data_IF_135242814508
#
_entry.id   IF_135242814508
#
_cell.length_a   1.000
_cell.length_b   1.000
_cell.length_c   1.000
_cell.angle_alpha   90.00
_cell.angle_beta   90.00
_cell.angle_gamma   90.00
#
_symmetry.space_group_name_H-M   'P 1'
#
loop_
_entity.id
_entity.type
_entity.pdbx_description
1 polymer ?
#
# COMPACT_ATOMS: atom_id res chain seq x y z
N UNK A 1 -7.93 -21.03 0.43
CA UNK A 1 -9.36 -20.18 0.36
C UNK A 1 -9.71 -20.83 -1.23
N UNK A 2 -10.89 -21.58 -1.64
CA UNK A 2 -11.65 -21.55 -2.53
C UNK A 2 -11.76 -20.04 -3.73
N UNK A 3 -11.78 -20.66 -4.77
CA UNK A 3 -11.67 -19.36 -5.64
C UNK A 3 -13.23 -19.10 -5.70
N UNK A 4 -13.54 -17.77 -5.63
CA UNK A 4 -15.09 -17.10 -5.65
C UNK A 4 -15.61 -17.32 -4.79
N UNK A 5 -15.39 -17.61 -3.37
CA UNK A 5 -15.62 -17.48 -1.95
C UNK A 5 -15.94 -16.26 -1.04
N UNK A 6 -14.48 -15.78 -1.29
CA UNK A 6 -15.03 -14.04 -0.23
C UNK A 6 -15.67 -13.15 -1.04
N UNK A 7 -16.43 -12.68 0.18
CA UNK A 7 -17.15 -11.28 0.00
C UNK A 7 -16.66 -9.95 -0.09
N UNK A 8 -15.12 -9.89 0.84
CA UNK A 8 -14.10 -9.04 1.18
C UNK A 8 -13.15 -9.44 0.94
N UNK A 9 -12.16 -8.90 0.56
CA UNK A 9 -10.43 -9.20 0.69
C UNK A 9 -10.28 -7.86 1.35
N UNK A 10 -8.94 -7.70 2.32
CA UNK A 10 -8.39 -6.62 3.14
C UNK A 10 -6.87 -6.97 3.08
N UNK A 11 -6.07 -5.73 2.30
CA UNK A 11 -4.70 -5.81 3.02
C UNK A 11 -4.12 -4.40 3.19
N UNK A 12 -3.64 -4.59 4.31
CA UNK A 12 -2.96 -3.20 5.07
C UNK A 12 -1.83 -2.83 4.83
N UNK A 13 -0.97 -2.45 4.79
CA UNK A 13 0.61 -2.39 4.53
C UNK A 13 1.12 -3.53 4.45
N UNK A 14 1.10 -3.75 2.77
CA UNK A 14 1.73 -5.31 2.40
C UNK A 14 2.04 -5.21 1.45
N UNK A 15 1.21 -4.19 0.28
CA UNK A 15 1.77 -4.37 -0.99
C UNK A 15 3.25 -4.57 -1.79
N UNK A 16 3.80 -3.36 -0.78
CA UNK A 16 5.20 -3.04 -0.89
C UNK A 16 6.44 -3.99 -0.80
N UNK A 17 5.49 -5.07 -0.03
CA UNK A 17 6.46 -6.27 0.79
C UNK A 17 6.03 -7.25 -0.41
N UNK A 18 5.35 -7.51 -1.09
CA UNK A 18 5.54 -8.59 -1.97
C UNK A 18 6.69 -8.05 -3.68
N UNK A 19 7.02 -7.21 -3.13
CA UNK A 19 8.07 -7.00 -4.37
C UNK A 19 9.05 -7.20 -3.64
N UNK A 20 9.74 -7.49 -2.37
CA UNK A 20 10.64 -7.59 -1.74
C UNK A 20 11.40 -9.16 -2.25
N UNK A 21 12.63 -9.45 -2.15
CA UNK A 21 13.13 -10.42 -2.64
C UNK A 21 13.78 -10.90 -3.92
N UNK A 22 13.82 -11.94 -4.39
CA UNK A 22 14.45 -12.70 -5.28
C UNK A 22 13.21 -12.22 -6.87
N UNK A 23 12.35 -12.62 -6.41
CA UNK A 23 11.00 -12.24 -7.35
C UNK A 23 9.98 -11.38 -7.03
N UNK A 24 9.41 -10.25 -8.13
CA UNK A 24 8.64 -9.69 -7.35
C UNK A 24 7.14 -10.90 -7.65
N UNK A 25 6.25 -10.73 -6.34
CA UNK A 25 5.37 -11.40 -6.97
C UNK A 25 3.79 -10.18 -6.22
N UNK A 26 4.03 -9.33 -6.65
CA UNK A 26 2.90 -7.74 -6.10
C UNK A 26 1.68 -8.55 -7.05
N UNK A 27 2.04 -8.63 -8.58
CA UNK A 27 0.69 -8.94 -9.37
C UNK A 27 0.28 -10.09 -9.09
N UNK A 28 1.17 -10.99 -9.07
CA UNK A 28 0.58 -12.86 -8.83
C UNK A 28 -0.68 -12.36 -7.07
N UNK A 29 0.05 -11.59 -6.28
CA UNK A 29 -0.57 -11.43 -5.25
C UNK A 29 -1.86 -10.58 -5.50
N UNK A 30 -2.10 -9.98 -6.60
CA UNK A 30 -3.68 -9.16 -6.66
C UNK A 30 -4.44 -9.90 -7.76
N UNK A 31 -3.55 -11.11 -8.15
CA UNK A 31 -4.41 -11.84 -9.14
C UNK A 31 -5.54 -13.14 -8.26
N UNK A 32 -4.27 -13.34 -7.31
CA UNK A 32 -4.79 -14.55 -5.88
C UNK A 32 -6.32 -13.77 -5.76
N UNK A 33 -5.93 -12.47 -4.59
CA UNK A 33 -7.06 -11.35 -4.24
C UNK A 33 -8.52 -11.58 -5.03
N UNK A 34 -8.18 -11.39 -6.44
CA UNK A 34 -9.43 -11.06 -7.32
C UNK A 34 -10.09 -12.63 -7.70
N UNK A 35 -8.93 -13.82 -7.77
CA UNK A 35 -9.26 -15.11 -7.81
C UNK A 35 -10.45 -15.55 -6.63
N UNK A 36 -9.98 -14.95 -5.20
CA UNK A 36 -10.63 -15.65 -4.49
C UNK A 36 -11.94 -14.89 -3.93
N UNK A 37 -12.50 -13.58 -4.80
CA UNK A 37 -13.47 -13.18 -4.55
C UNK A 37 -14.59 -13.20 -5.30
N UNK A 38 -16.09 -13.05 -5.09
CA UNK A 38 -17.18 -13.57 -5.46
C UNK A 38 -17.61 -12.07 -6.71
N UNK A 39 -17.80 -12.57 -8.10
CA UNK A 39 -18.26 -11.46 -8.83
C UNK A 39 -19.38 -10.25 -7.66
N UNK A 40 -18.73 -9.10 -7.99
CA UNK A 40 -18.99 -8.06 -7.51
C UNK A 40 -18.72 -7.87 -5.72
N UNK A 41 -18.03 -8.77 -5.09
CA UNK A 41 -16.61 -8.63 -4.54
C UNK A 41 -15.79 -7.57 -4.18
N UNK A 42 -15.66 -7.32 -3.01
CA UNK A 42 -14.75 -5.80 -2.74
C UNK A 42 -13.11 -6.30 -2.17
N UNK A 43 -12.06 -5.40 -2.55
CA UNK A 43 -10.73 -5.98 -2.33
C UNK A 43 -10.20 -3.95 -1.77
N UNK A 44 -10.53 -4.05 -0.30
CA UNK A 44 -9.56 -2.89 0.43
C UNK A 44 -8.03 -3.23 0.71
N UNK A 45 -7.24 -1.74 0.16
CA UNK A 45 -6.40 -1.78 0.14
C UNK A 45 -5.56 -0.25 0.78
N UNK A 46 -4.71 -0.43 1.93
CA UNK A 46 -4.29 0.29 2.83
C UNK A 46 -2.65 0.36 2.55
N UNK A 47 -2.11 1.22 1.84
CA UNK A 47 -0.66 1.43 1.87
C UNK A 47 -0.32 2.18 1.76
N UNK A 48 1.05 2.74 2.29
CA UNK A 48 1.97 3.75 2.34
C UNK A 48 2.61 4.35 1.09
N UNK A 49 1.80 5.85 1.03
CA UNK A 49 1.53 6.42 0.10
C UNK A 49 2.51 6.83 -0.43
N UNK A 50 3.16 7.06 -1.46
CA UNK A 50 4.23 7.68 -2.19
C UNK A 50 3.76 9.01 -3.08
N UNK A 51 3.58 10.27 -2.85
CA UNK A 51 3.08 11.47 -4.16
C UNK A 51 3.91 10.97 -5.40
N UNK A 52 2.95 11.05 -6.63
CA UNK A 52 3.59 10.91 -8.08
C UNK A 52 5.10 11.48 -8.06
N UNK A 53 4.28 12.62 -7.86
CA UNK A 53 5.99 13.47 -8.45
C UNK A 53 6.94 13.56 -7.27
N UNK A 54 7.34 12.62 -6.52
CA UNK A 54 8.60 12.07 -5.32
C UNK A 54 9.65 12.29 -5.78
N UNK A 55 10.17 12.54 -6.69
CA UNK A 55 11.55 13.07 -7.13
C UNK A 55 12.48 11.70 -7.12
N UNK A 56 13.62 11.85 -6.15
CA UNK A 56 14.37 10.22 -5.76
C UNK A 56 14.25 9.64 -5.25
N UNK A 57 13.08 9.75 -4.61
CA UNK A 57 12.70 8.42 -3.79
C UNK A 57 12.14 6.92 -4.17
N UNK A 58 12.75 6.33 -3.89
CA UNK A 58 13.05 5.02 -4.86
C UNK A 58 11.69 3.99 -3.87
N UNK A 59 10.45 3.89 -4.75
CA UNK A 59 9.43 3.04 -4.20
C UNK A 59 9.88 1.95 -3.76
N UNK A 60 10.71 1.02 -4.87
CA UNK A 60 11.60 -0.44 -4.70
C UNK A 60 11.80 -0.44 -2.98
N UNK A 61 12.28 0.32 -2.63
CA UNK A 61 12.97 0.44 -1.39
C UNK A 61 12.62 1.24 0.23
N UNK A 62 11.40 2.60 -0.44
CA UNK A 62 11.27 3.41 0.45
C UNK A 62 9.88 2.43 1.31
N UNK A 63 9.78 1.25 1.36
CA UNK A 63 8.27 0.83 1.59
C UNK A 63 7.09 1.60 1.29
N UNK A 64 7.13 2.82 0.57
CA UNK A 64 5.90 3.68 0.16
C UNK A 64 5.85 3.23 -1.44
N UNK A 65 4.51 3.09 -1.68
CA UNK A 65 4.11 2.84 -2.96
C UNK A 65 3.09 3.94 -3.62
N UNK A 66 3.51 4.56 -4.71
CA UNK A 66 2.92 5.28 -5.65
C UNK A 66 1.10 4.42 -5.58
N UNK A 67 0.41 5.64 -6.03
CA UNK A 67 -1.33 5.49 -6.04
C UNK A 67 -1.48 4.34 -7.34
N UNK A 68 -0.58 5.44 -8.60
CA UNK A 68 -0.57 4.83 -10.12
C UNK A 68 0.16 2.97 -10.24
N UNK A 69 0.99 3.34 -8.98
CA UNK A 69 1.24 1.72 -9.01
C UNK A 69 0.48 0.83 -8.47
N UNK A 70 -0.38 1.36 -7.51
CA UNK A 70 -1.66 -0.01 -7.24
C UNK A 70 -2.27 -0.33 -8.19
N UNK A 71 -3.07 1.10 -8.45
CA UNK A 71 -4.41 0.97 -9.10
C UNK A 71 -3.17 0.04 -11.30
N UNK A 72 -2.33 -0.07 -10.84
CA UNK A 72 -2.07 -0.47 -12.30
C UNK A 72 -1.95 -2.23 -11.84
N UNK A 73 -1.44 -2.66 -10.77
CA UNK A 73 -1.84 -3.88 -10.17
C UNK A 73 -3.27 -4.63 -10.42
N UNK A 74 -4.30 -3.43 -9.80
CA UNK A 74 -5.22 -4.27 -9.48
C UNK A 74 -6.27 -4.02 -10.64
N UNK A 75 -5.87 -3.18 -11.88
CA UNK A 75 -6.32 -2.61 -12.93
C UNK A 75 -6.03 -4.36 -14.31
N UNK A 76 -4.76 -4.77 -13.65
CA UNK A 76 -4.29 -5.87 -14.82
C UNK A 76 -4.47 -6.92 -14.06
N UNK A 77 -5.18 -7.05 -12.73
CA UNK A 77 -5.95 -8.05 -12.36
C UNK A 77 -7.49 -8.49 -12.48
N UNK A 78 -8.34 -7.23 -12.97
CA UNK A 78 -9.43 -7.24 -13.33
C UNK A 78 -10.00 -6.49 -12.65
N UNK A 79 -9.65 -6.27 -11.20
CA UNK A 79 -10.70 -5.08 -10.84
C UNK A 79 -11.07 -3.44 -11.24
N UNK A 80 -11.96 -3.17 -10.40
CA UNK A 80 -12.09 -1.48 -10.51
C UNK A 80 -12.27 -0.91 -9.43
N UNK A 81 -11.44 0.31 -9.16
CA UNK A 81 -11.60 1.52 -8.70
C UNK A 81 -13.05 1.77 -8.51
N UNK A 82 -13.75 1.48 -6.76
CA UNK A 82 -14.92 2.08 -6.61
C UNK A 82 -15.25 2.74 -5.82
N UNK A 83 -13.54 3.36 -4.80
CA UNK A 83 -13.97 4.50 -3.91
C UNK A 83 -12.68 4.96 -3.39
N UNK A 84 -11.81 5.87 -2.91
CA UNK A 84 -11.13 5.89 -1.95
C UNK A 84 -11.46 7.51 -0.53
N UNK A 85 -10.39 7.30 0.32
CA UNK A 85 -10.59 7.81 0.85
C UNK A 85 -9.42 8.28 1.89
N UNK A 86 -9.49 9.71 2.16
CA UNK A 86 -7.83 10.56 2.54
C UNK A 86 -7.84 10.48 4.63
N UNK A 87 -8.84 9.76 5.04
CA UNK A 87 -8.63 9.09 6.06
C UNK A 87 -7.44 8.63 6.91
N UNK A 88 -6.65 7.84 6.04
CA UNK A 88 -5.60 7.59 6.61
C UNK A 88 -4.38 8.76 5.94
N UNK A 89 -4.85 9.63 5.83
CA UNK A 89 -3.55 10.40 4.81
C UNK A 89 -2.81 11.12 6.14
N UNK A 90 -1.61 11.47 5.79
CA UNK A 90 -0.80 12.59 7.10
C UNK A 90 0.24 13.49 6.36
N UNK A 91 -0.79 14.71 6.02
CA UNK A 91 0.05 15.95 5.29
C UNK A 91 1.77 15.73 6.10
N UNK A 92 1.87 15.64 6.93
CA UNK A 92 3.49 15.68 8.02
C UNK A 92 4.69 15.28 7.38
N UNK A 93 3.81 14.07 6.96
CA UNK A 93 5.05 12.91 6.39
C UNK A 93 5.49 13.36 4.95
N UNK A 94 6.83 13.53 4.88
CA UNK A 94 7.49 14.11 3.76
C UNK A 94 8.28 13.04 2.73
N UNK A 95 8.23 11.90 3.38
CA UNK A 95 8.59 10.29 2.76
C UNK A 95 9.72 10.52 2.25
N UNK A 96 10.84 11.07 2.65
CA UNK A 96 12.23 11.38 2.52
C UNK A 96 13.09 10.78 3.60
N UNK A 97 12.58 9.70 4.84
CA UNK A 97 13.26 9.10 6.00
C UNK A 97 14.67 8.31 5.07
N UNK A 98 15.93 8.16 6.09
CA UNK A 98 17.35 7.40 5.99
C UNK A 98 16.85 6.36 5.75
N UNK A 99 15.83 5.52 6.25
CA UNK A 99 15.17 3.82 6.36
C UNK A 99 14.42 4.02 6.16
N UNK A 100 13.57 4.90 5.04
CA UNK A 100 12.08 4.65 4.77
C UNK A 100 10.92 4.90 4.96
N UNK A 101 9.91 4.36 4.81
CA UNK A 101 8.72 4.62 5.86
C UNK A 101 8.83 3.61 7.07
N UNK A 102 9.77 2.69 7.66
CA UNK A 102 10.40 2.46 8.89
C UNK A 102 10.81 3.19 9.81
N UNK A 103 11.58 4.40 9.32
CA UNK A 103 12.23 5.69 10.23
C UNK A 103 10.90 6.17 11.69
N UNK A 104 9.66 6.39 10.79
CA UNK A 104 7.94 6.59 11.30
C UNK A 104 7.96 5.72 12.35
N UNK A 105 6.98 6.17 13.75
CA UNK A 105 6.32 5.19 14.34
C UNK A 105 5.41 3.80 13.80
N UNK A 106 4.90 3.01 13.99
CA UNK A 106 5.84 2.35 15.39
C UNK A 106 6.65 1.74 15.19
N UNK A 107 7.76 1.83 14.12
CA UNK A 107 8.66 1.21 13.68
C UNK A 107 10.32 2.18 14.39
N UNK A 108 10.48 3.08 14.35
CA UNK A 108 11.22 3.94 14.61
C UNK A 108 12.87 3.28 14.10
N UNK A 109 12.98 3.24 12.78
CA UNK A 109 14.44 2.41 12.68
C UNK A 109 15.68 2.98 12.86
N UNK A 110 15.41 4.21 12.71
CA UNK A 110 16.58 5.17 13.23
C UNK A 110 17.31 5.11 14.27
N UNK A 111 16.36 4.08 15.31
CA UNK A 111 16.82 4.54 17.07
C UNK A 111 16.25 5.81 17.74
N UNK A 112 17.37 6.06 18.47
CA UNK A 112 17.27 7.17 19.27
C UNK A 112 17.13 8.27 18.54
N UNK A 113 17.73 8.07 17.07
CA UNK A 113 18.33 9.31 16.33
C UNK A 113 16.79 10.29 15.57
N UNK A 114 16.85 11.54 16.15
CA UNK A 114 15.47 12.54 15.71
C UNK A 114 14.26 11.87 16.28
N UNK A 115 14.25 10.97 16.80
CA UNK A 115 13.07 10.04 17.86
C UNK A 115 11.90 10.76 18.00
N UNK A 116 12.25 12.29 18.59
CA UNK A 116 10.91 12.72 19.00
C UNK A 116 10.73 13.83 17.45
N UNK A 117 11.57 13.73 16.80
CA UNK A 117 10.86 14.46 15.28
C UNK A 117 9.94 13.60 14.54
N UNK A 118 10.40 12.70 15.04
CA UNK A 118 9.17 11.57 13.89
C UNK A 118 8.28 10.87 14.53
N UNK A 119 8.37 10.79 16.29
CA UNK A 119 7.18 10.82 16.88
C UNK A 119 6.06 11.82 16.38
N UNK A 120 6.76 13.11 16.31
CA UNK A 120 6.24 14.26 15.72
C UNK A 120 5.20 14.01 14.53
N UNK A 121 5.87 13.32 13.45
CA UNK A 121 5.25 13.83 12.25
C UNK A 121 4.39 12.32 12.34
N UNK A 122 4.52 11.11 13.18
CA UNK A 122 3.66 9.83 13.64
C UNK A 122 3.39 9.31 12.48
N UNK A 123 2.48 8.21 12.08
CA UNK A 123 2.22 7.25 11.50
C UNK A 123 2.55 7.57 9.96
N UNK A 124 2.85 6.58 8.51
CA UNK A 124 3.17 7.40 7.86
C UNK A 124 1.47 7.80 7.10
N UNK A 125 2.13 8.59 5.79
CA UNK A 125 1.13 8.79 5.30
C UNK A 125 0.51 7.70 4.93
N UNK A 126 -0.99 7.07 4.53
CA UNK A 126 -1.50 6.35 3.79
C UNK A 126 -2.53 6.49 2.73
N UNK A 127 -2.43 5.44 1.58
CA UNK A 127 -3.82 5.75 0.94
C UNK A 127 -4.66 4.74 1.33
N UNK A 128 -5.93 4.92 1.14
CA UNK A 128 -7.32 4.07 1.38
C UNK A 128 -8.06 3.58 0.14
N UNK A 129 -7.57 2.50 -0.52
CA UNK A 129 -8.42 2.44 -2.10
C UNK A 129 -9.67 1.39 -1.53
N UNK A 130 -10.73 1.43 -2.28
CA UNK A 130 -12.12 0.11 -2.49
C UNK A 130 -11.70 0.16 -4.17
N UNK A 131 -11.14 -1.79 -4.23
CA UNK A 131 -11.60 -1.99 -5.38
C UNK A 131 -12.54 -2.56 -5.71
N UNK A 132 -13.04 -3.36 -6.89
CA UNK A 132 -14.64 -4.30 -7.08
C UNK A 132 -13.86 -5.43 -7.82
N UNK A 133 -14.34 -6.32 -7.49
CA UNK A 133 -14.35 -7.40 -8.43
C UNK A 133 -15.57 -7.45 -9.47
N UNK A 134 -15.47 -7.09 -10.69
CA UNK A 134 -17.02 -6.81 -11.58
C UNK A 134 -17.73 -8.55 -11.37
N UNK A 135 -19.33 -7.80 -11.69
CA UNK A 135 -20.15 -8.94 -11.45
C UNK A 135 -20.61 -9.74 -13.28
#
# INVERSE_FOLDING_TARGET
MPAGSADVVLTFRNVHNWRFGATDRTQAAFDQMFAMLKPGGTLGVVEHHLPEASGTIEEARSGYMKRSSVLAYATKAGFRLAGESAINSNPKDTHDYPKGVWTLPPGFADGDHDRARYAAIGESDRMTLKFMKPK
#
